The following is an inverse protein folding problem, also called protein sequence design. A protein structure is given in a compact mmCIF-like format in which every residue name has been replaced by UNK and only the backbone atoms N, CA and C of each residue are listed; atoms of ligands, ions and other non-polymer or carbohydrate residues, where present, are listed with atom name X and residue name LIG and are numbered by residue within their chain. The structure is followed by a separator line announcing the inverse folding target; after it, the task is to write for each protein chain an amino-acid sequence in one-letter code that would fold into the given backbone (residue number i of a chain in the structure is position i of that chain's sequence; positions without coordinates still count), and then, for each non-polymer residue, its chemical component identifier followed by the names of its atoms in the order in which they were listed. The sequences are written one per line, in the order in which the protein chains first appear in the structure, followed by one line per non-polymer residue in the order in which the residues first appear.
data_IF_159543391134
#
_entry.id   IF_159543391134
#
_cell.length_a   1.000
_cell.length_b   1.000
_cell.length_c   1.000
_cell.angle_alpha   90.00
_cell.angle_beta   90.00
_cell.angle_gamma   90.00
#
_symmetry.space_group_name_H-M   'P 1'
#
loop_
_entity.id
_entity.type
_entity.pdbx_description
1 polymer ?
#
# COMPACT_ATOMS: atom_id res chain seq x y z
N UNK A 1 3.52 -5.10 1.06
CA UNK A 1 4.07 -4.53 0.95
C UNK A 1 4.86 -3.69 0.05
N UNK A 2 4.93 -2.57 0.24
CA UNK A 2 5.61 -1.51 -0.62
C UNK A 2 6.40 -0.34 0.35
N UNK A 3 7.82 -0.06 -0.07
CA UNK A 3 8.21 1.73 0.13
C UNK A 3 8.62 2.31 -0.82
N UNK A 4 8.85 3.28 -0.48
CA UNK A 4 9.33 4.24 -1.17
C UNK A 4 9.54 5.85 -0.92
N UNK A 5 10.27 6.67 -1.63
CA UNK A 5 10.48 7.69 -1.73
C UNK A 5 9.58 9.13 -1.99
N UNK A 6 8.70 10.26 -1.53
CA UNK A 6 8.09 11.34 -1.65
C UNK A 6 9.02 12.64 -1.79
N UNK A 7 9.17 12.96 -3.21
CA UNK A 7 9.41 14.39 -3.17
C UNK A 7 8.31 15.70 -3.22
N UNK A 8 8.70 15.88 -2.07
CA UNK A 8 7.58 16.66 -1.67
C UNK A 8 8.18 18.53 -2.58
N UNK A 9 9.35 19.13 -2.60
CA UNK A 9 9.75 19.71 -3.36
C UNK A 9 9.24 19.34 -5.07
N UNK A 10 9.13 18.68 -5.65
CA UNK A 10 8.40 18.87 -6.58
C UNK A 10 6.74 18.80 -7.08
N UNK A 11 6.29 19.56 -7.83
CA UNK A 11 5.10 20.18 -8.06
C UNK A 11 4.08 18.43 -8.37
N UNK A 12 3.17 18.97 -8.38
CA UNK A 12 1.80 17.57 -8.85
C UNK A 12 2.08 17.11 -10.51
N UNK A 13 2.67 16.23 -10.84
CA UNK A 13 3.08 15.77 -11.36
C UNK A 13 1.59 14.86 -12.35
N UNK A 14 0.77 14.69 -11.81
CA UNK A 14 -1.37 14.19 -12.31
C UNK A 14 -1.14 14.82 -13.69
N UNK A 15 -1.60 14.45 -14.23
CA UNK A 15 -2.48 15.40 -15.95
C UNK A 15 -3.83 14.50 -15.72
N UNK A 16 -4.93 15.69 -16.08
CA UNK A 16 -5.98 15.00 -15.95
C UNK A 16 -6.92 15.91 -17.01
N UNK A 17 -8.09 15.58 -17.34
CA UNK A 17 -8.98 16.50 -18.23
C UNK A 17 -9.57 16.72 -17.40
N UNK A 18 -10.78 17.41 -18.49
CA UNK A 18 -11.90 18.67 -17.96
C UNK A 18 -12.54 18.18 -16.75
N UNK A 19 -12.54 16.61 -17.04
CA UNK A 19 -13.64 16.14 -15.91
C UNK A 19 -12.58 15.54 -15.17
N UNK A 20 -11.54 15.70 -14.51
CA UNK A 20 -10.45 15.26 -13.54
C UNK A 20 -10.33 13.79 -13.69
N UNK A 21 -10.61 13.43 -14.77
CA UNK A 21 -9.96 12.15 -15.10
C UNK A 21 -8.31 11.61 -15.19
N UNK A 22 -7.82 10.72 -15.20
CA UNK A 22 -6.36 10.61 -15.55
C UNK A 22 -5.96 10.69 -16.50
N UNK A 23 -5.23 11.23 -17.26
CA UNK A 23 -4.73 11.14 -18.93
C UNK A 23 -3.00 11.11 -18.68
N UNK A 24 -2.13 11.17 -17.45
CA UNK A 24 -0.68 10.59 -17.25
C UNK A 24 -0.29 11.42 -16.72
N UNK A 25 1.02 11.04 -16.47
CA UNK A 25 2.20 11.94 -15.59
C UNK A 25 2.83 12.73 -16.28
N UNK A 26 3.55 13.98 -16.22
CA UNK A 26 4.71 14.23 -16.03
C UNK A 26 5.35 13.61 -16.10
N UNK A 27 6.95 14.22 -17.18
CA UNK A 27 8.28 13.18 -17.17
C UNK A 27 8.68 13.07 -15.69
N UNK A 28 9.07 14.26 -14.98
CA UNK A 28 9.88 14.09 -13.79
C UNK A 28 8.32 13.50 -12.29
N UNK A 29 8.67 12.57 -11.95
CA UNK A 29 8.34 11.38 -10.83
C UNK A 29 8.38 12.43 -9.67
N UNK A 30 6.94 12.33 -9.20
CA UNK A 30 6.90 12.78 -7.68
C UNK A 30 7.91 11.55 -6.70
N UNK A 31 7.66 10.63 -7.00
CA UNK A 31 8.13 9.27 -6.33
C UNK A 31 8.81 8.24 -6.71
N UNK A 32 10.04 8.12 -5.63
CA UNK A 32 11.14 7.62 -6.58
C UNK A 32 11.66 5.74 -5.63
N UNK A 33 12.77 5.26 -6.02
CA UNK A 33 12.99 4.11 -4.77
C UNK A 33 11.78 3.62 -4.66
N UNK A 34 10.99 3.03 -5.32
CA UNK A 34 9.80 2.28 -5.25
C UNK A 34 10.31 1.09 -5.30
N UNK A 35 10.16 0.01 -4.23
CA UNK A 35 10.68 -1.55 -3.57
C UNK A 35 9.49 -2.41 -3.17
N UNK A 36 9.29 -3.28 -3.38
CA UNK A 36 8.28 -4.47 -3.41
C UNK A 36 8.81 -5.60 -2.24
N UNK A 37 8.41 -6.01 -1.47
CA UNK A 37 8.79 -6.71 -0.37
C UNK A 37 8.47 -7.71 -0.80
N UNK A 38 9.54 -8.97 -1.36
CA UNK A 38 9.76 -10.18 -1.76
C UNK A 38 9.80 -11.03 -0.61
N UNK A 39 8.73 -12.07 -0.32
CA UNK A 39 8.60 -12.82 0.69
C UNK A 39 9.35 -13.74 0.82
N UNK A 40 9.77 -14.21 -0.61
CA UNK A 40 10.98 -15.50 -0.64
C UNK A 40 11.76 -15.28 0.07
N UNK A 41 12.55 -13.96 -0.09
CA UNK A 41 13.88 -13.44 0.19
C UNK A 41 14.19 -12.70 1.29
N UNK A 42 12.94 -12.34 1.57
CA UNK A 42 12.67 -11.63 3.48
C UNK A 42 13.07 -10.27 3.07
N UNK A 43 13.17 -9.55 1.69
CA UNK A 43 13.88 -7.99 1.55
C UNK A 43 13.01 -7.34 0.70
N UNK A 44 13.26 -5.93 0.66
CA UNK A 44 12.99 -5.31 -0.34
C UNK A 44 13.69 -5.55 -1.49
N UNK A 45 12.74 -5.23 -2.70
CA UNK A 45 13.70 -5.45 -4.18
C UNK A 45 12.95 -4.31 -5.04
N UNK A 46 14.33 -3.69 -5.50
CA UNK A 46 13.55 -2.76 -6.62
C UNK A 46 12.18 -3.49 -7.54
N UNK A 47 11.34 -1.99 -7.69
CA UNK A 47 10.66 -2.51 -8.69
C UNK A 47 10.29 -2.90 -9.60
N UNK A 48 10.32 -3.57 -10.83
CA UNK A 48 10.61 -3.83 -11.84
C UNK A 48 9.95 -3.49 -12.89
N UNK A 49 9.82 -2.38 -13.89
CA UNK A 49 8.60 -1.62 -14.20
C UNK A 49 8.35 -2.89 -15.76
N UNK A 50 9.02 -3.64 -15.87
CA UNK A 50 8.51 -4.81 -17.07
C UNK A 50 7.83 -5.66 -16.31
N UNK A 51 7.49 -6.27 -15.24
CA UNK A 51 7.00 -6.97 -14.44
C UNK A 51 5.28 -6.44 -14.31
N UNK A 52 4.60 -7.68 -13.83
CA UNK A 52 2.96 -7.66 -13.69
C UNK A 52 3.30 -7.70 -12.21
N UNK A 53 2.75 -6.99 -12.06
CA UNK A 53 2.14 -7.34 -9.99
C UNK A 53 0.67 -7.06 -9.84
N UNK A 54 0.27 -8.22 -8.59
CA UNK A 54 -1.48 -8.00 -8.02
C UNK A 54 -1.39 -6.71 -7.14
N UNK A 55 -2.54 -5.88 -7.60
CA UNK A 55 -2.56 -4.99 -6.38
C UNK A 55 -4.26 -5.02 -5.77
N UNK A 56 -4.14 -5.53 -4.24
CA UNK A 56 -5.48 -5.51 -3.94
C UNK A 56 -5.76 -3.63 -3.32
N UNK A 57 -7.45 -3.57 -3.57
CA UNK A 57 -7.44 -1.97 -3.27
C UNK A 57 -9.24 -2.00 -3.12
N UNK A 58 -9.79 -0.52 -3.21
CA UNK A 58 -11.24 -1.01 -2.78
C UNK A 58 -11.67 -1.07 -4.50
N UNK A 59 -12.90 -1.44 -4.61
CA UNK A 59 -13.29 -1.67 -5.50
C UNK A 59 -14.13 -0.44 -6.18
N UNK A 60 -14.23 0.47 -5.71
CA UNK A 60 -14.70 1.79 -5.99
C UNK A 60 -12.96 2.64 -7.07
N UNK A 61 -12.04 2.64 -6.47
CA UNK A 61 -10.83 3.03 -7.37
C UNK A 61 -10.70 2.26 -8.67
N UNK A 62 -10.07 0.82 -7.85
CA UNK A 62 -9.53 -0.28 -8.81
C UNK A 62 -10.31 -0.68 -10.04
N UNK A 63 -12.15 -1.20 -9.78
CA UNK A 63 -12.85 -1.59 -10.73
C UNK A 63 -13.30 -0.65 -11.18
N UNK A 64 -14.27 0.38 -10.54
CA UNK A 64 -15.12 1.38 -10.83
C UNK A 64 -13.96 2.78 -11.71
N UNK A 65 -13.07 2.64 -11.34
CA UNK A 65 -12.19 3.80 -11.62
C UNK A 65 -12.65 5.59 -11.15
N UNK A 66 -13.10 5.55 -10.46
CA UNK A 66 -13.30 6.22 -9.40
C UNK A 66 -11.92 7.22 -9.19
N UNK A 67 -12.84 8.19 -8.51
CA UNK A 67 -12.34 9.51 -8.21
C UNK A 67 -11.10 9.73 -9.43
N UNK A 68 -11.18 9.22 -10.95
CA UNK A 68 -10.51 9.41 -12.06
C UNK A 68 -9.34 8.41 -12.39
N UNK A 69 -9.67 7.88 -11.33
CA UNK A 69 -8.44 6.41 -11.53
C UNK A 69 -8.14 5.74 -12.80
N UNK A 70 -8.13 6.65 -14.08
CA UNK A 70 -8.58 5.65 -15.40
C UNK A 70 -7.02 4.90 -15.72
N UNK A 71 -5.71 5.10 -14.42
CA UNK A 71 -4.53 4.16 -14.92
C UNK A 71 -4.68 2.84 -14.59
N UNK A 72 -5.98 2.23 -14.05
CA UNK A 72 -6.62 1.00 -13.66
C UNK A 72 -7.53 0.23 -14.79
N UNK A 73 -7.75 1.07 -16.11
CA UNK A 73 -8.55 0.70 -17.26
C UNK A 73 -8.02 -0.61 -17.80
N UNK A 74 -8.25 -2.04 -18.05
CA UNK A 74 -7.84 -2.82 -18.59
C UNK A 74 -7.21 -3.42 -18.00
N UNK A 75 -6.75 -3.53 -16.90
CA UNK A 75 -6.11 -4.39 -15.62
C UNK A 75 -7.14 -5.71 -15.87
N UNK A 76 -6.35 -6.70 -15.05
CA UNK A 76 -7.06 -7.84 -15.58
C UNK A 76 -7.29 -8.19 -13.79
N UNK A 77 -8.90 -8.62 -13.76
CA UNK A 77 -9.38 -9.05 -12.55
C UNK A 77 -9.39 -10.07 -12.19
N UNK A 78 -8.98 -10.56 -11.16
CA UNK A 78 -8.11 -11.60 -10.37
C UNK A 78 -9.12 -12.35 -9.62
N UNK A 79 -9.92 -11.03 -8.82
CA UNK A 79 -10.92 -11.68 -7.63
C UNK A 79 -11.37 -10.53 -7.89
N UNK A 80 -12.66 -10.25 -7.75
CA UNK A 80 -13.71 -9.29 -7.73
C UNK A 80 -14.21 -8.35 -6.09
N UNK A 81 -14.08 -9.84 -5.66
CA UNK A 81 -14.93 -9.32 -4.25
C UNK A 81 -13.95 -10.16 -3.43
N UNK A 82 -13.45 -10.05 -2.28
CA UNK A 82 -12.28 -10.38 -1.18
C UNK A 82 -13.64 -10.01 0.03
N UNK A 83 -13.75 -9.08 0.83
CA UNK A 83 -14.29 -8.45 2.00
C UNK A 83 -14.47 -7.06 2.30
N UNK A 84 -15.68 -6.97 2.80
CA UNK A 84 -15.60 -5.27 3.11
C UNK A 84 -14.37 -5.10 3.69
N UNK A 85 -14.50 -3.68 3.47
CA UNK A 85 -13.09 -3.12 3.49
C UNK A 85 -13.34 -2.58 5.46
N UNK A 86 -13.75 -2.91 6.48
CA UNK A 86 -14.01 -2.35 7.32
C UNK A 86 -13.62 -4.38 8.16
N UNK A 87 -14.49 -5.33 7.26
CA UNK A 87 -13.71 -6.63 8.25
C UNK A 87 -12.59 -6.96 7.87
N UNK A 88 -11.92 -6.48 6.68
CA UNK A 88 -10.21 -6.69 6.57
C UNK A 88 -9.66 -6.18 7.98
N UNK A 89 -9.75 -4.69 8.03
CA UNK A 89 -9.04 -3.76 8.57
C UNK A 89 -9.63 -4.48 10.29
N UNK A 90 -10.78 -5.24 10.61
CA UNK A 90 -11.09 -5.38 11.83
C UNK A 90 -10.05 -7.03 12.02
N UNK A 91 -10.24 -7.24 10.60
CA UNK A 91 -10.03 -9.09 10.70
C UNK A 91 -8.33 -9.34 10.98
N UNK A 92 -7.71 -7.74 10.31
CA UNK A 92 -6.22 -8.19 10.40
C UNK A 92 -5.62 -7.60 12.08
N UNK A 93 -6.57 -6.82 12.57
CA UNK A 93 -5.97 -6.08 14.15
C UNK A 93 -6.37 -7.30 14.93
N UNK A 94 -7.29 -8.12 14.85
CA UNK A 94 -7.45 -9.06 15.32
C UNK A 94 -6.92 -10.55 15.08
N UNK A 95 -5.91 -10.65 14.24
CA UNK A 95 -4.72 -11.76 14.09
C UNK A 95 -3.38 -10.97 14.78
N UNK A 96 -3.50 -9.67 15.48
CA UNK A 96 -2.36 -9.62 16.34
C UNK A 96 -2.58 -10.19 17.92
N UNK A 97 -1.27 -10.93 18.19
CA UNK A 97 -1.14 -11.69 19.40
C UNK A 97 -1.45 -10.87 20.76
N UNK A 98 -2.19 -11.36 21.63
CA UNK A 98 -2.43 -10.41 23.28
C UNK A 98 -3.11 -9.20 22.91
N UNK A 99 -3.77 -9.15 24.53
CA UNK A 99 -4.58 -7.99 24.22
C UNK A 99 -4.29 -6.98 25.92
N UNK A 100 -4.35 -5.91 25.81
CA UNK A 100 -3.48 -4.44 26.50
C UNK A 100 -4.63 -4.82 27.83
N UNK A 101 -4.50 -4.00 28.81
CA UNK A 101 -5.43 -3.78 30.39
C UNK A 101 -6.51 -3.52 30.27
N UNK A 102 -6.99 -3.28 28.93
CA UNK A 102 -8.13 -2.95 28.56
C UNK A 102 -9.44 -3.65 27.90
N UNK A 103 -8.30 -4.77 27.63
CA UNK A 103 -8.60 -6.21 26.33
C UNK A 103 -8.67 -5.79 24.67
N UNK A 104 -8.23 -4.83 24.73
CA UNK A 104 -7.74 -4.28 23.19
C UNK A 104 -6.49 -4.53 22.95
N UNK A 105 -6.96 -5.07 21.43
CA UNK A 105 -5.56 -6.01 20.64
C UNK A 105 -3.89 -5.19 20.90
N UNK A 106 -3.11 -5.73 21.48
CA UNK A 106 -1.61 -5.40 21.22
C UNK A 106 -1.32 -5.44 19.56
N UNK A 107 -1.20 -4.12 19.20
CA UNK A 107 -0.69 -4.00 17.66
C UNK A 107 0.61 -3.71 17.57
N UNK A 108 1.89 -4.28 18.54
CA UNK A 108 3.22 -4.05 18.48
C UNK A 108 3.54 -4.89 17.59
N UNK A 109 4.79 -4.48 16.67
CA UNK A 109 5.46 -5.71 15.91
C UNK A 109 5.77 -6.98 16.03
N UNK A 110 5.99 -7.00 17.87
CA UNK A 110 6.17 -8.40 18.27
C UNK A 110 5.02 -9.69 18.04
N UNK A 111 4.05 -8.67 18.16
CA UNK A 111 2.19 -9.76 18.06
C UNK A 111 1.72 -9.86 16.42
N UNK A 112 2.75 -9.13 15.57
CA UNK A 112 2.41 -9.09 13.90
C UNK A 112 1.81 -10.20 13.86
N UNK A 113 0.76 -10.53 12.56
CA UNK A 113 0.56 -12.01 12.13
C UNK A 113 1.74 -11.89 10.92
N UNK A 114 2.73 -10.67 10.74
CA UNK A 114 4.02 -11.11 10.05
C UNK A 114 4.80 -11.15 10.63
N UNK A 115 5.10 -11.21 12.04
CA UNK A 115 6.50 -11.23 12.98
C UNK A 115 7.35 -12.18 12.21
N UNK A 116 6.99 -13.38 11.65
CA UNK A 116 7.83 -14.29 10.62
C UNK A 116 8.58 -13.60 9.36
N UNK A 117 8.05 -13.01 9.19
CA UNK A 117 9.02 -12.09 7.75
C UNK A 117 9.62 -10.71 7.84
N UNK A 118 11.31 -11.42 7.83
CA UNK A 118 12.44 -11.16 8.14
C UNK A 118 12.19 -9.14 7.39
N UNK A 119 12.59 -7.94 8.32
CA UNK A 119 12.24 -6.91 7.49
C UNK A 119 10.76 -6.35 7.26
N UNK A 120 9.76 -6.93 7.66
CA UNK A 120 8.50 -6.49 7.92
C UNK A 120 8.22 -5.97 8.94
N UNK A 121 8.64 -4.67 9.58
CA UNK A 121 8.03 -4.46 10.62
C UNK A 121 6.83 -3.39 10.60
N UNK A 122 5.96 -4.16 11.79
CA UNK A 122 4.73 -3.99 11.94
C UNK A 122 4.24 -3.02 13.27
N UNK A 123 4.64 -2.20 13.52
CA UNK A 123 4.47 -1.59 14.90
C UNK A 123 3.23 -0.65 14.39
N UNK A 124 2.44 -0.57 14.69
CA UNK A 124 0.88 0.40 14.59
C UNK A 124 1.06 1.03 16.74
N UNK A 125 1.74 0.60 17.32
CA UNK A 125 1.71 1.77 18.43
C UNK A 125 2.92 2.90 18.76
N UNK A 126 3.86 2.74 17.18
CA UNK A 126 4.32 4.15 16.70
C UNK A 126 3.58 4.99 16.25
N UNK A 127 3.86 6.04 16.52
CA UNK A 127 2.99 6.94 15.32
C UNK A 127 3.49 7.30 14.08
N UNK A 128 5.14 7.04 14.47
CA UNK A 128 6.19 7.71 13.41
C UNK A 128 5.79 6.40 11.97
N UNK A 129 5.60 5.32 12.37
CA UNK A 129 5.59 3.98 11.75
C UNK A 129 7.06 3.29 11.34
N UNK A 130 6.59 2.27 9.92
CA UNK A 130 7.66 1.81 9.93
C UNK A 130 9.12 2.59 8.99
N UNK A 131 9.11 3.64 9.00
CA UNK A 131 9.72 4.48 7.48
C UNK A 131 10.15 3.88 6.10
N UNK A 132 8.64 3.27 6.04
CA UNK A 132 8.35 2.31 4.43
C UNK A 132 8.07 3.66 3.86
N UNK A 133 7.44 4.95 3.85
CA UNK A 133 7.34 6.16 2.96
C UNK A 133 8.31 7.24 3.43
N UNK A 134 9.49 7.84 2.78
CA UNK A 134 10.02 8.87 3.43
C UNK A 134 9.48 9.91 2.24
N UNK A 135 9.36 10.82 2.80
CA UNK A 135 9.18 12.53 3.09
C UNK A 135 10.54 13.10 2.64
N UNK A 136 11.25 13.35 1.20
CA UNK A 136 12.02 14.53 1.03
C UNK A 136 11.74 15.99 0.37
#
# INVERSE_FOLDING_TARGET
GARYTIHTGTPNTVQTNDKNVWTGSAATPRVSNVEIYDKTTGTYQPLDPNATYALAGMNYTLRNLGDGFAMFDGATLIKDYVSEDYLVMSSYAAMFGGVDANGLPHLASANSPLADYPGYLLNYEDPYGAGRIQMI
#
